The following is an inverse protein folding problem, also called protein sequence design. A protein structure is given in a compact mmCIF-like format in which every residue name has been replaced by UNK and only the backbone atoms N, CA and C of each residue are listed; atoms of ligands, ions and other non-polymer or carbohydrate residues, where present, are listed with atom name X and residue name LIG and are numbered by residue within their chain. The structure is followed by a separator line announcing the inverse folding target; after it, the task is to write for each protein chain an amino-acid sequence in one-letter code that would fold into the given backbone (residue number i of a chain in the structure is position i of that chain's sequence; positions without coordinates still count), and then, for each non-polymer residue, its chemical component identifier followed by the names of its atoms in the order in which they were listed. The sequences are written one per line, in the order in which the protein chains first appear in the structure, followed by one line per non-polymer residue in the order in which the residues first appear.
data_IF_578931175054
#
_entry.id   IF_578931175054
#
_cell.length_a   1.000
_cell.length_b   1.000
_cell.length_c   1.000
_cell.angle_alpha   90.00
_cell.angle_beta   90.00
_cell.angle_gamma   90.00
#
_symmetry.space_group_name_H-M   'P 1'
#
loop_
_entity.id
_entity.type
_entity.pdbx_description
1 polymer ?
#
# COMPACT_ATOMS: atom_id res chain seq x y z
N UNK A 1 0.55 -50.95 16.28
CA UNK A 1 -0.47 -50.52 15.15
C UNK A 1 -1.06 -49.13 15.87
N UNK A 2 -0.23 -48.17 15.70
CA UNK A 2 -1.30 -46.82 16.71
C UNK A 2 -1.65 -46.06 15.18
N UNK A 3 -3.08 -45.94 15.55
CA UNK A 3 -3.95 -45.34 14.60
C UNK A 3 -3.40 -43.87 14.97
N UNK A 4 -2.81 -42.88 13.85
CA UNK A 4 -2.51 -41.62 13.78
C UNK A 4 -3.89 -40.92 13.77
N UNK A 5 -4.03 -40.05 14.65
CA UNK A 5 -5.79 -39.17 14.48
C UNK A 5 -5.12 -37.83 13.80
N UNK A 6 -5.66 -38.24 12.50
CA UNK A 6 -5.66 -36.71 11.68
C UNK A 6 -6.25 -35.92 12.80
N UNK A 7 -5.77 -34.82 13.22
CA UNK A 7 -5.91 -33.66 13.36
C UNK A 7 -6.60 -32.74 12.58
N UNK A 8 -8.30 -32.83 12.43
CA UNK A 8 -8.47 -31.89 11.29
C UNK A 8 -8.30 -30.66 12.15
N UNK A 9 -7.97 -30.08 11.20
CA UNK A 9 -7.24 -28.57 11.30
C UNK A 9 -8.88 -28.02 10.90
N UNK A 10 -10.04 -27.59 12.06
CA UNK A 10 -11.08 -27.40 11.41
C UNK A 10 -10.51 -25.66 10.72
N UNK A 11 -10.47 -26.06 9.25
CA UNK A 11 -10.81 -24.78 7.96
C UNK A 11 -12.06 -24.56 8.39
N UNK A 12 -13.30 -23.50 9.22
CA UNK A 12 -13.52 -22.47 8.28
C UNK A 12 -12.43 -22.01 7.68
N UNK A 13 -12.82 -22.06 5.84
CA UNK A 13 -11.92 -20.87 5.14
C UNK A 13 -11.69 -19.63 5.24
N UNK A 14 -10.80 -19.65 5.85
CA UNK A 14 -10.20 -18.26 6.27
C UNK A 14 -10.08 -17.42 5.01
N UNK A 15 -11.12 -16.31 4.60
CA UNK A 15 -10.96 -15.87 3.58
C UNK A 15 -9.44 -14.32 3.55
N UNK A 16 -8.81 -14.23 2.40
CA UNK A 16 -7.89 -13.21 2.12
C UNK A 16 -7.88 -11.88 2.84
N UNK A 17 -7.30 -11.40 3.62
CA UNK A 17 -7.45 -9.82 4.11
C UNK A 17 -5.88 -8.87 3.20
N UNK A 18 -6.75 -8.12 2.18
CA UNK A 18 -5.71 -7.50 1.29
C UNK A 18 -5.68 -6.49 1.52
N UNK A 19 -4.28 -5.34 2.20
CA UNK A 19 -3.79 -3.96 2.19
C UNK A 19 -3.66 -3.55 1.27
N UNK A 20 -4.31 -2.14 0.95
CA UNK A 20 -2.95 -1.70 -0.24
C UNK A 20 -2.97 -0.63 0.38
N UNK A 21 -1.33 -0.33 -0.10
CA UNK A 21 -0.77 0.71 0.23
C UNK A 21 -0.18 1.76 -0.93
N UNK A 22 -0.34 3.20 -1.01
CA UNK A 22 0.14 4.24 -1.71
C UNK A 22 0.89 5.14 -1.33
N UNK A 23 1.19 5.98 -1.61
CA UNK A 23 1.95 7.04 -1.32
C UNK A 23 2.56 7.64 -2.61
N UNK A 24 3.57 8.94 -2.52
CA UNK A 24 3.63 9.33 -3.59
C UNK A 24 5.84 9.31 -3.21
N UNK A 25 5.95 8.45 -2.85
CA UNK A 25 7.34 8.95 -1.70
C UNK A 25 8.01 7.45 -1.79
N UNK A 26 8.52 6.88 -2.55
CA UNK A 26 9.62 5.38 -2.37
C UNK A 26 9.98 5.01 -1.00
N UNK A 27 10.33 5.96 -0.27
CA UNK A 27 11.27 5.68 0.56
C UNK A 27 10.64 5.60 1.22
N UNK A 28 8.88 6.51 2.26
CA UNK A 28 8.55 6.30 2.30
C UNK A 28 7.64 4.72 2.73
N UNK A 29 6.94 4.98 1.28
CA UNK A 29 6.37 3.39 1.22
C UNK A 29 7.11 2.58 1.58
N UNK A 30 8.72 2.13 1.54
CA UNK A 30 9.45 1.18 1.39
C UNK A 30 9.54 1.21 3.15
N UNK A 31 9.68 1.94 3.66
CA UNK A 31 9.67 2.15 5.22
C UNK A 31 8.53 1.79 5.69
N UNK A 32 7.48 2.08 5.61
CA UNK A 32 5.77 1.76 5.62
C UNK A 32 5.78 0.34 5.60
N UNK A 33 6.19 -0.25 4.29
CA UNK A 33 6.18 -1.75 4.08
C UNK A 33 6.69 -2.73 5.04
N UNK A 34 8.01 -2.00 4.57
CA UNK A 34 9.30 -3.12 6.20
C UNK A 34 8.34 -3.27 7.62
N UNK A 35 7.85 -1.94 7.80
CA UNK A 35 7.47 -1.75 9.13
C UNK A 35 5.94 -3.25 9.57
N UNK A 36 5.00 -2.87 8.32
CA UNK A 36 4.06 -3.91 8.03
C UNK A 36 4.30 -5.07 7.77
N UNK A 37 5.59 -5.56 7.14
CA UNK A 37 5.62 -7.23 6.72
C UNK A 37 6.75 -7.55 8.22
N UNK A 38 7.36 -7.20 8.95
CA UNK A 38 7.97 -6.95 9.99
C UNK A 38 7.03 -7.14 11.49
N UNK A 39 6.22 -6.11 11.29
CA UNK A 39 4.91 -6.86 12.09
C UNK A 39 4.04 -7.85 12.19
N UNK A 40 3.87 -8.79 11.08
CA UNK A 40 3.45 -10.16 10.34
C UNK A 40 3.84 -11.04 9.33
N UNK A 41 5.16 -11.99 10.22
CA UNK A 41 5.88 -12.64 9.53
C UNK A 41 4.85 -13.78 8.60
N UNK A 42 3.74 -13.61 8.28
CA UNK A 42 2.82 -14.88 7.43
C UNK A 42 2.48 -14.12 6.48
N UNK A 43 2.87 -12.39 6.41
CA UNK A 43 2.52 -11.68 5.23
C UNK A 43 3.05 -12.19 3.90
N UNK A 44 1.45 -12.57 3.08
CA UNK A 44 2.24 -12.32 1.45
C UNK A 44 2.81 -10.63 1.26
N UNK A 45 3.49 -10.28 0.14
CA UNK A 45 3.75 -8.88 -0.12
C UNK A 45 4.39 -8.99 -1.72
N UNK A 46 3.31 -7.91 -2.03
CA UNK A 46 3.83 -7.86 -3.91
C UNK A 46 3.65 -6.06 -3.79
N UNK A 47 4.85 -6.06 -4.12
CA UNK A 47 5.15 -4.56 -4.60
C UNK A 47 5.51 -4.31 -5.79
N UNK A 48 4.71 -3.28 -6.32
CA UNK A 48 4.97 -2.81 -8.08
C UNK A 48 5.91 -1.40 -7.56
N UNK A 49 6.48 -1.21 -8.72
CA UNK A 49 6.74 -0.60 -9.41
C UNK A 49 7.30 0.88 -10.54
N UNK A 50 7.58 1.25 -11.19
CA UNK A 50 7.78 1.65 -12.48
C UNK A 50 9.29 1.97 -13.04
N UNK A 51 9.60 1.91 -14.14
CA UNK A 51 10.51 1.97 -15.06
C UNK A 51 10.85 2.19 -16.35
N UNK A 52 11.65 3.74 -16.56
CA UNK A 52 11.44 4.15 -18.08
C UNK A 52 11.86 2.52 -18.84
N UNK A 53 10.91 3.00 -20.04
CA UNK A 53 11.30 1.83 -21.10
C UNK A 53 11.09 1.85 -22.63
N UNK A 54 12.39 2.92 -23.46
CA UNK A 54 12.43 3.41 -23.78
C UNK A 54 11.50 2.49 -25.57
N UNK A 55 11.94 1.45 -25.51
CA UNK A 55 11.16 0.31 -26.18
C UNK A 55 9.49 0.14 -26.06
N UNK A 56 9.15 0.21 -24.88
CA UNK A 56 7.73 0.48 -24.59
C UNK A 56 6.96 1.55 -25.19
N UNK A 57 5.84 1.30 -25.76
CA UNK A 57 4.83 2.47 -27.18
C UNK A 57 4.36 3.46 -25.54
N UNK A 58 4.47 2.79 -24.42
CA UNK A 58 3.88 3.98 -23.01
C UNK A 58 5.15 4.33 -22.54
N UNK A 59 6.39 4.10 -23.09
CA UNK A 59 7.83 4.47 -22.62
C UNK A 59 8.11 4.13 -20.99
N UNK A 60 6.98 2.58 -20.71
CA UNK A 60 6.85 2.32 -19.36
C UNK A 60 6.77 0.69 -19.44
N UNK A 61 7.65 0.40 -18.49
CA UNK A 61 7.79 -1.06 -17.97
C UNK A 61 6.96 -1.13 -16.22
N UNK A 62 6.23 -2.01 -15.90
CA UNK A 62 5.79 -2.07 -14.81
C UNK A 62 6.56 -3.11 -14.05
N UNK A 63 7.35 -3.02 -12.93
CA UNK A 63 8.15 -4.05 -12.31
C UNK A 63 6.84 -4.30 -10.98
N UNK A 64 7.31 -5.62 -10.92
CA UNK A 64 6.86 -6.14 -9.42
C UNK A 64 7.21 -7.17 -8.88
N UNK A 65 7.36 -7.15 -7.49
CA UNK A 65 7.72 -7.83 -6.71
C UNK A 65 6.44 -8.61 -6.02
N UNK A 66 6.65 -10.27 -5.67
CA UNK A 66 6.06 -11.11 -4.89
C UNK A 66 6.80 -11.61 -3.69
N UNK A 67 6.93 -11.40 -2.45
CA UNK A 67 7.69 -12.18 -1.39
C UNK A 67 6.11 -13.10 -0.68
N UNK A 68 6.49 -14.31 -0.84
CA UNK A 68 5.92 -15.39 -0.06
C UNK A 68 6.62 -15.94 1.12
N UNK A 69 5.48 -16.09 2.27
CA UNK A 69 6.48 -16.62 3.53
C UNK A 69 6.17 -18.20 3.72
N UNK A 70 7.64 -18.69 3.77
CA UNK A 70 7.86 -20.36 3.63
C UNK A 70 7.98 -20.55 4.73
N UNK A 71 7.59 -21.94 5.00
CA UNK A 71 8.04 -22.78 6.32
C UNK A 71 9.58 -22.30 7.14
N UNK A 72 9.67 -21.91 7.97
CA UNK A 72 10.98 -21.64 9.03
C UNK A 72 11.22 -20.37 8.76
N UNK A 73 9.95 -19.33 8.16
CA UNK A 73 10.60 -18.00 8.54
C UNK A 73 11.84 -17.03 7.05
N UNK A 74 11.53 -17.93 6.33
CA UNK A 74 11.97 -17.87 5.33
C UNK A 74 11.24 -16.78 4.66
N UNK A 75 11.52 -16.06 3.27
CA UNK A 75 10.64 -15.29 2.24
C UNK A 75 11.15 -15.73 1.01
N UNK A 76 10.19 -16.08 -0.17
CA UNK A 76 10.84 -16.62 -1.26
C UNK A 76 9.87 -15.48 -2.45
N UNK A 77 11.40 -14.84 -2.90
CA UNK A 77 10.94 -13.72 -3.63
C UNK A 77 10.46 -14.07 -5.09
N UNK A 78 9.92 -13.79 -5.62
CA UNK A 78 9.30 -13.73 -7.51
C UNK A 78 9.45 -11.87 -7.82
N UNK A 79 9.86 -11.87 -8.81
CA UNK A 79 9.99 -10.47 -9.95
C UNK A 79 9.91 -10.65 -11.78
N UNK A 80 8.76 -10.27 -11.41
CA UNK A 80 9.29 -10.00 -13.48
C UNK A 80 8.83 -8.37 -13.64
N UNK A 81 8.52 -8.08 -14.96
CA UNK A 81 7.95 -7.10 -15.47
C UNK A 81 7.05 -7.58 -16.65
N UNK A 82 6.52 -6.17 -17.05
CA UNK A 82 5.86 -5.98 -17.81
C UNK A 82 5.35 -4.87 -18.68
N UNK A 83 5.79 -4.55 -20.11
CA UNK A 83 4.85 -3.56 -20.59
C UNK A 83 4.00 -2.58 -20.36
N UNK A 84 4.12 -1.17 -19.67
CA UNK A 84 2.24 -0.88 -19.72
C UNK A 84 2.02 -0.66 -21.18
N UNK A 85 0.78 -1.14 -21.31
CA UNK A 85 -0.08 -1.24 -22.71
C UNK A 85 -0.57 0.19 -22.82
N UNK A 86 -2.01 0.18 -23.69
CA UNK A 86 -2.75 1.77 -23.67
C UNK A 86 -3.93 1.92 -23.01
N UNK A 87 -3.48 0.71 -21.73
CA UNK A 87 -4.17 1.46 -20.33
C UNK A 87 -3.38 1.87 -19.72
N UNK A 88 -4.19 2.81 -18.51
CA UNK A 88 -3.43 3.68 -17.34
C UNK A 88 -2.64 2.52 -16.35
N UNK A 89 -1.88 2.77 -15.98
CA UNK A 89 -0.95 2.30 -14.67
C UNK A 89 -2.06 1.53 -14.06
N UNK A 90 -3.51 2.18 -13.08
CA UNK A 90 -4.39 1.31 -12.05
C UNK A 90 -4.50 0.50 -13.11
N UNK A 91 -5.03 0.21 -14.16
CA UNK A 91 -5.72 -0.82 -14.78
C UNK A 91 -4.58 -1.73 -15.25
N UNK A 92 -3.38 -1.85 -15.40
CA UNK A 92 -2.74 -3.25 -15.61
C UNK A 92 -2.55 -3.14 -14.02
N UNK A 93 -1.94 -2.46 -13.24
CA UNK A 93 -2.11 -2.98 -11.96
C UNK A 93 -2.83 -3.97 -11.28
N UNK A 94 -4.23 -3.38 -11.17
CA UNK A 94 -5.43 -3.66 -10.77
C UNK A 94 -5.38 -5.34 -10.88
N UNK A 95 -5.46 -5.74 -12.80
CA UNK A 95 -5.54 -7.08 -13.03
C UNK A 95 -4.55 -7.93 -13.19
N UNK A 96 -3.26 -7.33 -12.87
CA UNK A 96 -1.88 -8.15 -12.28
C UNK A 96 -2.21 -8.53 -11.01
N UNK A 97 -2.78 -7.61 -10.08
CA UNK A 97 -2.95 -7.91 -8.86
C UNK A 97 -3.64 -8.96 -8.47
N UNK A 98 -5.02 -8.82 -9.60
CA UNK A 98 -5.93 -10.20 -8.95
C UNK A 98 -5.16 -11.74 -9.72
N UNK A 99 -4.04 -11.47 -10.86
CA UNK A 99 -4.02 -12.87 -11.15
C UNK A 99 -2.67 -13.69 -9.77
N UNK A 100 -2.38 -12.48 -9.74
CA UNK A 100 -0.60 -12.79 -8.49
C UNK A 100 -1.99 -13.48 -7.28
N UNK A 101 -3.00 -12.63 -6.47
CA UNK A 101 -4.05 -13.33 -5.91
C UNK A 101 -4.36 -14.29 -5.73
N UNK A 102 -5.02 -14.79 -7.18
CA UNK A 102 -5.17 -15.90 -7.13
C UNK A 102 -4.63 -17.18 -7.28
N UNK A 103 -3.42 -17.08 -7.65
CA UNK A 103 -2.07 -17.92 -7.89
C UNK A 103 -1.56 -18.83 -6.00
N UNK A 104 -1.52 -17.05 -4.77
CA UNK A 104 -1.71 -17.89 -3.36
C UNK A 104 -3.34 -18.18 -2.64
N UNK A 105 -4.20 -17.65 -3.32
CA UNK A 105 -5.74 -17.45 -2.95
C UNK A 105 -5.76 -19.17 -1.25
N UNK A 106 -5.85 -19.02 -0.35
CA UNK A 106 -5.94 -20.47 -0.22
C UNK A 106 -4.72 -20.84 1.05
N UNK A 107 -3.44 -20.16 0.37
CA UNK A 107 -2.22 -20.18 0.65
C UNK A 107 -1.95 -19.51 2.55
N UNK A 108 -2.35 -18.06 1.68
CA UNK A 108 -2.09 -16.94 2.50
C UNK A 108 -3.39 -15.83 3.15
N UNK A 109 -3.39 -15.84 4.40
CA UNK A 109 -4.56 -15.40 5.11
C UNK A 109 -4.67 -13.98 4.90
N UNK A 110 -3.15 -13.37 4.49
CA UNK A 110 -3.16 -11.53 4.57
C UNK A 110 -1.93 -11.62 3.15
N UNK A 111 -2.13 -10.07 2.33
CA UNK A 111 -1.89 -9.67 1.56
C UNK A 111 -1.26 -8.16 1.98
N UNK A 112 0.10 -7.83 1.58
CA UNK A 112 -0.18 -6.13 1.62
C UNK A 112 0.75 -6.08 -0.14
N UNK A 113 -0.16 -5.13 -0.26
CA UNK A 113 0.17 -4.60 -2.24
C UNK A 113 0.45 -3.03 -1.89
N UNK A 114 1.85 -2.73 -2.43
CA UNK A 114 2.49 -1.46 -2.17
C UNK A 114 1.85 -1.28 -3.67
N UNK A 115 1.47 -0.33 -4.18
CA UNK A 115 0.91 0.02 -5.35
C UNK A 115 2.27 1.29 -5.79
N UNK A 116 2.41 1.61 -7.28
CA UNK A 116 3.12 2.86 -7.92
C UNK A 116 3.03 3.76 -7.20
N UNK A 117 3.82 4.26 -6.67
CA UNK A 117 4.15 5.87 -6.38
C UNK A 117 2.76 6.49 -7.20
N UNK A 118 1.44 7.16 -6.86
CA UNK A 118 0.86 8.29 -7.46
C UNK A 118 -0.37 7.57 -8.01
N UNK A 119 -0.59 6.25 -7.50
CA UNK A 119 -1.21 5.33 -8.24
C UNK A 119 -2.74 5.45 -7.09
N UNK A 120 -4.11 5.74 -7.04
CA UNK A 120 -5.43 5.65 -6.39
C UNK A 120 -5.14 4.43 -6.23
N UNK A 121 -5.98 4.09 -5.02
CA UNK A 121 -6.10 2.09 -4.52
C UNK A 121 -7.42 2.22 -4.63
N UNK A 122 -8.38 3.46 -4.22
CA UNK A 122 -9.71 3.59 -5.04
C UNK A 122 -10.51 2.25 -5.89
N UNK A 123 -9.65 2.47 -7.01
CA UNK A 123 -10.41 1.69 -8.16
C UNK A 123 -9.73 0.50 -8.33
N UNK A 124 -8.54 0.31 -7.35
CA UNK A 124 -7.95 -0.96 -7.16
C UNK A 124 -8.85 -1.95 -6.11
N UNK A 125 -8.75 -1.10 -5.37
CA UNK A 125 -9.90 -2.00 -4.12
C UNK A 125 -11.29 -2.11 -4.64
N UNK A 126 -11.92 -1.07 -5.31
CA UNK A 126 -13.28 -1.81 -6.30
C UNK A 126 -13.33 -2.53 -6.84
N UNK A 127 -12.47 -3.13 -7.38
CA UNK A 127 -11.65 -4.08 -8.45
C UNK A 127 -11.84 -5.69 -7.87
N UNK A 128 -10.99 -5.82 -6.81
CA UNK A 128 -10.61 -6.84 -6.24
C UNK A 128 -11.52 -7.30 -4.96
N UNK A 129 -12.66 -5.94 -4.93
CA UNK A 129 -13.80 -6.55 -3.98
C UNK A 129 -14.84 -7.09 -4.63
N UNK A 130 -15.07 -6.51 -5.96
CA UNK A 130 -16.04 -6.96 -6.89
C UNK A 130 -15.42 -8.60 -7.23
N UNK A 131 -14.44 -8.80 -7.32
CA UNK A 131 -13.50 -10.22 -7.47
C UNK A 131 -13.82 -11.29 -6.65
N UNK A 132 -13.75 -10.96 -5.84
CA UNK A 132 -13.76 -11.52 -3.83
C UNK A 132 -15.45 -11.82 -3.95
N UNK A 133 -16.62 -10.76 -4.04
CA UNK A 133 -17.88 -11.03 -4.26
C UNK A 133 -18.09 -12.04 -5.31
N UNK A 134 -17.48 -12.35 -6.63
CA UNK A 134 -18.16 -13.12 -7.85
C UNK A 134 -17.46 -14.57 -7.79
N UNK A 135 -16.19 -14.63 -7.05
CA UNK A 135 -15.49 -16.15 -7.47
C UNK A 135 -15.38 -16.76 -6.28
N UNK A 136 -14.56 -17.84 -5.85
CA UNK A 136 -14.79 -18.77 -4.72
C UNK A 136 -13.34 -18.42 -3.89
N UNK A 137 -13.03 -17.22 -3.52
CA UNK A 137 -12.12 -17.01 -3.03
C UNK A 137 -11.83 -17.49 -1.28
N UNK A 138 -12.42 -18.07 -1.12
CA UNK A 138 -12.66 -18.46 0.31
C UNK A 138 -13.76 -17.82 1.29
N UNK A 139 -14.72 -17.70 2.08
CA UNK A 139 -15.35 -17.35 2.98
C UNK A 139 -15.00 -16.05 3.61
N UNK A 140 -14.80 -14.70 3.39
CA UNK A 140 -14.20 -13.79 4.12
C UNK A 140 -13.18 -13.00 3.40
N UNK A 141 -12.82 -13.37 2.06
CA UNK A 141 -12.09 -12.40 1.50
C UNK A 141 -12.78 -11.34 1.19
N UNK A 142 -11.31 -9.85 1.17
CA UNK A 142 -11.62 -8.80 0.96
C UNK A 142 -10.79 -7.68 0.83
N UNK A 143 -10.96 -6.85 0.65
CA UNK A 143 -9.85 -5.51 0.65
C UNK A 143 -10.02 -5.27 2.25
N UNK A 144 -9.31 -4.81 3.04
CA UNK A 144 -9.68 -4.94 4.27
C UNK A 144 -9.01 -3.31 5.04
N UNK A 145 -8.17 -2.77 3.88
CA UNK A 145 -7.56 -1.04 4.18
C UNK A 145 -7.44 -0.75 2.90
N UNK A 146 -6.91 0.82 2.84
CA UNK A 146 -5.92 1.38 1.88
C UNK A 146 -5.44 2.08 3.19
N UNK A 147 -4.54 1.93 3.17
CA UNK A 147 -3.08 3.14 3.68
C UNK A 147 -2.28 3.67 2.96
N UNK A 148 -1.88 4.91 3.73
CA UNK A 148 -1.23 6.08 2.28
C UNK A 148 -0.08 6.38 3.69
N UNK A 149 1.25 6.48 2.96
CA UNK A 149 2.81 6.20 3.90
C UNK A 149 2.89 8.02 3.33
N UNK A 150 2.81 8.70 5.11
CA UNK A 150 3.29 9.99 4.92
C UNK A 150 4.82 10.37 5.41
N UNK A 151 5.79 10.64 4.99
CA UNK A 151 6.78 11.63 5.15
C UNK A 151 6.38 13.06 5.97
N UNK A 152 5.73 12.93 7.34
CA UNK A 152 6.15 14.34 7.88
C UNK A 152 6.69 15.30 7.24
N UNK A 153 8.42 15.10 7.33
CA UNK A 153 9.68 15.61 6.65
C UNK A 153 9.24 16.55 5.52
N UNK A 154 8.93 15.83 4.70
CA UNK A 154 8.60 16.16 3.04
C UNK A 154 7.34 16.65 2.78
N UNK A 155 6.30 15.74 3.55
CA UNK A 155 5.10 16.23 3.16
C UNK A 155 4.82 17.98 2.99
N UNK A 156 5.37 18.99 3.99
CA UNK A 156 5.20 20.51 3.68
C UNK A 156 5.63 20.86 2.19
N UNK A 157 7.07 20.19 1.60
CA UNK A 157 7.71 20.53 0.68
C UNK A 157 6.50 19.81 -0.35
N UNK A 158 6.28 18.68 -0.46
CA UNK A 158 5.60 17.75 -1.43
C UNK A 158 4.32 18.59 -1.84
N UNK A 159 3.20 18.77 -0.47
CA UNK A 159 2.07 18.92 -0.19
C UNK A 159 1.54 20.50 -0.78
N UNK A 160 2.60 21.36 -1.01
CA UNK A 160 2.46 22.97 -1.62
C UNK A 160 2.59 22.81 -2.86
N UNK A 161 3.74 21.61 -3.40
CA UNK A 161 4.39 21.60 -4.46
C UNK A 161 3.00 21.66 -5.78
N UNK A 162 3.73 22.74 -6.89
CA UNK A 162 2.75 22.52 -7.85
C UNK A 162 3.25 21.77 -9.30
N UNK A 163 4.79 21.40 -8.74
CA UNK A 163 5.20 20.67 -10.16
C UNK A 163 4.76 19.11 -9.98
N UNK A 164 5.56 18.46 -11.37
CA UNK A 164 5.07 17.15 -11.92
C UNK A 164 5.38 16.07 -10.89
N UNK A 165 4.54 15.50 -10.56
CA UNK A 165 4.43 13.95 -9.64
C UNK A 165 6.03 13.33 -10.60
N UNK A 166 6.92 12.92 -9.66
CA UNK A 166 7.91 11.95 -10.34
C UNK A 166 7.43 10.75 -9.84
N UNK A 167 7.48 9.14 -11.09
CA UNK A 167 7.00 8.05 -10.69
C UNK A 167 8.26 7.41 -10.52
N UNK A 168 9.37 7.65 -11.16
CA UNK A 168 10.48 6.70 -11.31
C UNK A 168 11.65 7.82 -11.24
N UNK A 169 13.06 6.80 -10.99
CA UNK A 169 14.25 8.02 -11.39
C UNK A 169 14.78 8.95 -10.02
N UNK A 170 16.11 9.25 -10.22
CA UNK A 170 16.49 9.85 -9.09
C UNK A 170 17.21 11.24 -9.84
N UNK A 171 17.65 11.47 -10.89
CA UNK A 171 17.81 12.74 -11.69
C UNK A 171 16.94 13.18 -12.76
N UNK A 172 17.52 14.22 -13.11
CA UNK A 172 16.89 15.03 -14.47
C UNK A 172 16.98 14.25 -15.60
N UNK A 173 17.76 13.09 -16.02
CA UNK A 173 18.29 12.74 -16.75
C UNK A 173 17.01 11.00 -17.01
N UNK A 174 16.92 10.57 -15.75
CA UNK A 174 16.36 9.35 -15.82
C UNK A 174 14.67 9.35 -14.86
N UNK A 175 14.28 10.54 -14.68
CA UNK A 175 12.79 10.80 -13.91
C UNK A 175 11.52 10.57 -14.94
N UNK A 176 11.00 9.93 -14.68
CA UNK A 176 9.30 10.48 -15.36
C UNK A 176 8.88 10.61 -14.44
N UNK A 177 8.39 11.65 -15.40
CA UNK A 177 7.34 12.48 -14.87
C UNK A 177 5.67 11.83 -15.22
N UNK A 178 4.71 11.88 -13.96
CA UNK A 178 3.09 12.23 -14.36
C UNK A 178 2.79 13.47 -14.47
N UNK A 179 1.64 13.57 -15.66
CA UNK A 179 1.04 15.62 -15.77
C UNK A 179 0.29 15.89 -14.86
N UNK A 180 -0.16 15.20 -13.44
CA UNK A 180 -0.80 15.56 -12.70
C UNK A 180 0.66 15.99 -11.11
N UNK A 181 -0.03 17.36 -10.73
CA UNK A 181 0.69 17.73 -9.71
C UNK A 181 0.78 17.02 -8.28
N UNK A 182 2.22 17.12 -7.97
CA UNK A 182 2.55 16.30 -6.84
C UNK A 182 1.30 16.38 -5.49
N UNK A 183 1.44 17.92 -5.16
CA UNK A 183 0.10 18.16 -4.00
C UNK A 183 -1.22 18.05 -4.73
N UNK A 184 -1.62 17.75 -5.69
CA UNK A 184 -2.89 17.11 -5.62
C UNK A 184 -3.17 15.99 -5.98
N UNK A 185 -1.65 14.92 -6.01
CA UNK A 185 -1.67 13.12 -5.87
C UNK A 185 -1.67 13.22 -4.35
N UNK A 186 -0.59 13.86 -3.62
CA UNK A 186 -0.34 13.54 -2.25
C UNK A 186 -2.10 14.04 -1.44
N UNK A 187 -2.50 15.20 -1.97
CA UNK A 187 -4.08 15.43 -1.29
C UNK A 187 -4.95 13.82 -1.35
N UNK A 188 -4.90 13.51 -2.56
CA UNK A 188 -5.69 12.64 -3.40
C UNK A 188 -5.98 11.34 -2.67
N UNK A 189 -4.55 10.97 -2.43
CA UNK A 189 -4.04 9.33 -1.79
C UNK A 189 -4.56 9.33 -0.02
N UNK A 190 -3.98 10.49 0.55
CA UNK A 190 -4.66 10.72 1.90
C UNK A 190 -5.69 10.70 1.95
N UNK A 191 -6.72 11.78 0.75
CA UNK A 191 -8.23 11.75 1.33
C UNK A 191 -8.58 10.05 0.74
N UNK A 192 -8.23 8.81 0.17
CA UNK A 192 -8.85 7.87 -0.44
C UNK A 192 -8.67 6.40 1.12
N UNK A 193 -7.35 7.01 1.64
CA UNK A 193 -6.99 5.94 2.94
C UNK A 193 -8.13 6.14 4.03
N UNK A 194 -8.26 4.88 4.26
CA UNK A 194 -8.57 4.52 5.69
C UNK A 194 -8.01 4.38 6.97
N UNK A 195 -6.04 4.28 6.58
CA UNK A 195 -5.56 4.53 7.28
C UNK A 195 -4.45 5.83 7.12
N UNK A 196 -4.13 6.42 7.08
CA UNK A 196 -2.85 7.32 7.23
C UNK A 196 -1.48 7.14 8.42
N UNK A 197 -0.29 6.74 7.33
CA UNK A 197 0.49 6.06 8.64
C UNK A 197 2.00 7.13 8.59
N UNK A 198 2.11 8.27 8.95
CA UNK A 198 2.89 9.08 9.19
C UNK A 198 4.44 8.39 9.76
N UNK A 199 5.14 8.80 9.33
CA UNK A 199 6.67 7.91 9.53
C UNK A 199 7.48 9.17 10.66
N UNK A 200 7.81 8.97 11.50
CA UNK A 200 8.79 10.11 12.30
C UNK A 200 9.33 10.43 11.92
N UNK A 201 9.47 11.99 12.44
CA UNK A 201 10.63 13.05 12.09
C UNK A 201 11.88 12.78 12.63
N UNK A 202 13.10 12.30 11.44
CA UNK A 202 14.10 11.63 12.11
C UNK A 202 14.67 13.45 11.70
N UNK A 203 14.38 14.09 13.05
CA UNK A 203 15.62 15.02 13.21
C UNK A 203 15.18 16.65 13.75
N UNK A 204 15.53 17.47 13.47
CA UNK A 204 15.25 19.13 13.24
C UNK A 204 13.99 19.60 12.73
N UNK A 205 13.24 18.50 11.16
CA UNK A 205 12.91 18.81 10.53
C UNK A 205 11.52 19.59 10.61
N UNK A 206 10.34 18.35 10.33
CA UNK A 206 9.41 19.22 10.24
C UNK A 206 8.45 19.90 11.94
N UNK A 207 9.10 19.21 12.97
CA UNK A 207 8.40 19.25 13.46
C UNK A 207 9.67 20.76 14.75
N UNK A 208 10.67 21.06 14.10
CA UNK A 208 11.76 22.27 14.05
C UNK A 208 10.89 23.39 13.89
N UNK A 209 10.40 23.40 12.28
CA UNK A 209 9.66 24.47 12.06
C UNK A 209 8.22 24.62 12.16
N UNK A 210 7.43 23.72 12.33
CA UNK A 210 5.68 24.02 12.75
C UNK A 210 5.41 23.33 14.15
N UNK A 211 6.27 23.11 15.08
CA UNK A 211 5.59 22.87 16.30
C UNK A 211 5.06 24.58 16.41
N UNK A 212 3.99 24.39 17.22
CA UNK A 212 3.24 25.35 18.09
C UNK A 212 3.23 25.51 19.64
N UNK A 213 2.87 26.44 20.13
CA UNK A 213 3.48 26.44 21.50
C UNK A 213 3.25 25.47 22.35
N UNK A 214 2.12 23.74 21.84
CA UNK A 214 1.80 23.30 23.09
C UNK A 214 3.01 21.84 22.40
N UNK A 215 3.56 21.84 21.23
CA UNK A 215 4.25 20.79 20.90
C UNK A 215 3.56 20.34 19.68
N UNK A 216 2.39 20.78 19.36
CA UNK A 216 1.88 19.98 17.89
C UNK A 216 2.07 20.72 16.43
N UNK A 217 2.38 19.67 15.82
CA UNK A 217 2.72 19.63 14.20
C UNK A 217 1.61 20.43 12.89
N UNK A 218 1.68 21.61 12.66
CA UNK A 218 0.45 21.97 11.69
C UNK A 218 0.57 21.19 10.49
N UNK A 219 1.67 20.34 10.48
CA UNK A 219 1.24 19.38 9.08
C UNK A 219 0.45 18.49 9.45
N UNK A 220 0.12 17.76 10.52
CA UNK A 220 -0.49 16.78 11.10
C UNK A 220 -1.89 17.41 11.11
N UNK A 221 -2.34 18.32 11.53
CA UNK A 221 -4.10 18.90 11.23
C UNK A 221 -3.97 19.26 9.99
N UNK A 222 -3.42 19.89 9.09
CA UNK A 222 -3.68 19.37 7.40
C UNK A 222 -3.70 18.12 7.00
N UNK A 223 -2.87 17.37 7.43
CA UNK A 223 -3.12 16.04 6.82
C UNK A 223 -4.67 15.10 7.30
N UNK A 224 -4.97 15.24 8.82
CA UNK A 224 -6.18 15.52 9.22
C UNK A 224 -7.17 16.10 9.08
N UNK A 225 -6.74 17.13 8.06
CA UNK A 225 -8.41 18.03 7.69
C UNK A 225 -8.33 17.55 6.50
N UNK A 226 -7.09 16.52 5.80
CA UNK A 226 -7.86 16.04 4.22
C UNK A 226 -8.19 14.74 4.45
N UNK A 227 -7.96 13.82 5.33
CA UNK A 227 -8.11 12.87 5.51
C UNK A 227 -9.45 12.45 5.29
N UNK A 228 -10.25 11.40 4.87
CA UNK A 228 -11.36 10.71 4.94
C UNK A 228 -11.89 10.41 6.04
N UNK A 229 -13.59 11.21 6.35
CA UNK A 229 -14.09 11.03 7.68
C UNK A 229 -13.89 9.37 7.55
N UNK A 230 -13.33 8.98 9.02
CA UNK A 230 -13.28 8.23 9.67
C UNK A 230 -12.37 7.39 9.34
N UNK A 231 -11.25 8.02 8.66
CA UNK A 231 -9.67 7.86 8.95
C UNK A 231 -9.17 7.72 9.85
N UNK A 232 -8.37 6.61 10.22
CA UNK A 232 -7.44 6.94 11.55
C UNK A 232 -5.94 6.79 10.88
N UNK A 233 -5.76 8.51 11.36
CA UNK A 233 -4.19 8.87 11.34
C UNK A 233 -3.31 8.49 12.41
N UNK A 234 -2.24 7.92 12.25
CA UNK A 234 -1.32 7.46 13.19
C UNK A 234 -0.21 7.95 12.42
N UNK A 235 0.45 8.61 14.22
CA UNK A 235 1.40 9.28 14.28
C UNK A 235 2.66 8.54 14.01
N UNK A 236 2.74 7.58 14.06
CA UNK A 236 4.04 6.45 14.00
C UNK A 236 3.59 5.27 13.25
N UNK A 237 4.48 4.70 12.14
CA UNK A 237 3.73 3.65 11.39
C UNK A 237 4.43 2.19 11.93
N UNK A 238 5.66 2.76 13.03
CA UNK A 238 6.10 1.83 13.62
C UNK A 238 5.34 1.28 14.72
N UNK A 239 4.52 1.67 14.84
CA UNK A 239 3.24 1.30 16.18
C UNK A 239 2.41 0.65 15.57
N UNK A 240 2.31 0.35 13.83
CA UNK A 240 1.07 0.34 13.79
C UNK A 240 0.91 -1.53 12.76
N UNK A 241 0.26 -2.47 13.35
CA UNK A 241 0.83 -3.97 12.96
C UNK A 241 -0.45 -3.91 12.10
N UNK A 242 0.05 -4.60 10.49
CA UNK A 242 -0.73 -5.49 9.81
C UNK A 242 -1.83 -5.54 10.38
N UNK A 243 -1.68 -6.84 11.17
CA UNK A 243 -3.10 -7.53 11.69
C UNK A 243 -4.48 -6.32 12.68
N UNK A 244 -3.37 -5.15 12.61
CA UNK A 244 -4.86 -4.20 13.03
C UNK A 244 -5.14 -3.65 11.41
N UNK A 245 -4.77 -3.41 10.72
CA UNK A 245 -5.53 -3.04 9.14
C UNK A 245 -6.35 -4.17 8.58
N UNK A 246 -6.16 -5.05 8.68
CA UNK A 246 -6.47 -6.27 8.71
C UNK A 246 -7.91 -6.71 9.65
N UNK A 247 -7.71 -6.29 10.86
CA UNK A 247 -9.48 -6.38 11.75
C UNK A 247 -10.54 -5.79 11.12
N UNK A 248 -11.30 -6.45 11.14
CA UNK A 248 -12.97 -6.02 10.68
C UNK A 248 -13.24 -5.01 11.71
N UNK A 249 -13.06 -4.47 12.82
CA UNK A 249 -13.75 -4.01 13.90
C UNK A 249 -13.27 -2.40 13.85
N UNK A 250 -12.90 -1.94 12.46
CA UNK A 250 -13.22 -0.73 12.30
C UNK A 250 -14.24 -0.38 11.07
N UNK A 251 -14.93 -1.37 10.77
CA UNK A 251 -16.32 -1.02 10.01
C UNK A 251 -17.54 -1.04 10.37
N UNK A 252 -17.68 -0.75 11.78
CA UNK A 252 -18.70 -1.46 12.02
C UNK A 252 -19.34 0.46 13.16
N UNK A 253 -18.54 1.22 13.60
CA UNK A 253 -18.78 2.41 14.09
C UNK A 253 -19.55 3.38 13.29
N UNK A 254 -19.88 3.31 11.98
CA UNK A 254 -20.55 4.47 11.59
C UNK A 254 -21.83 4.02 10.84
N UNK A 255 -23.03 3.79 11.17
CA UNK A 255 -24.05 3.63 11.63
C UNK A 255 -25.12 4.62 12.33
#
# INVERSE_FOLDING_TARGET
MTRSVLQSRGNAEVGMAVTLLTGVDRLSMDAVAFSLVDSCPSVCSITYDVRRDDDAESGLDVVWRMDEPMEGGAMFGTSDSFALQDCCLSCEVKHHAARLLESVAGRVDSVLISLPIGVEATPVAQYLDDLFRLDDWGEGSRVAAIADAVGLDEFEERFFDDDLLCLCGVGADDSLFDERSTGAVVSRLIREASHVLELPVVGSGCLARHVDALGECACRDIIRAIAKRGAVVHEDAHDVSLQLLCSRDHAVSLL
#
